data_IF_088228764835
#
_entry.id   IF_088228764835
#
_cell.length_a   1.000
_cell.length_b   1.000
_cell.length_c   1.000
_cell.angle_alpha   90.00
_cell.angle_beta   90.00
_cell.angle_gamma   90.00
#
_symmetry.space_group_name_H-M   'P 1'
#
loop_
_entity.id
_entity.type
_entity.pdbx_description
1 polymer ?
#
# COMPACT_ATOMS: atom_id res chain seq x y z
N UNK A 1 -11.49 24.92 -2.16
CA UNK A 1 -11.11 23.52 -2.81
C UNK A 1 -11.28 22.64 -1.61
N UNK A 2 -12.21 21.14 -2.35
CA UNK A 2 -11.98 20.22 -1.73
C UNK A 2 -10.72 19.77 -1.16
N UNK A 3 -10.30 19.42 -0.28
CA UNK A 3 -8.79 19.01 0.37
C UNK A 3 -8.94 17.35 0.00
N UNK A 4 -8.71 17.14 -1.06
CA UNK A 4 -8.63 15.50 -1.57
C UNK A 4 -6.98 15.03 -1.70
N UNK A 5 -7.28 13.32 -1.43
CA UNK A 5 -6.38 12.50 -1.78
C UNK A 5 -6.43 12.25 -3.47
N UNK A 6 -4.97 12.60 -4.44
CA UNK A 6 -4.88 12.34 -5.22
C UNK A 6 -3.97 11.06 -5.55
N UNK A 7 -4.13 9.88 -6.17
CA UNK A 7 -2.91 9.41 -6.14
C UNK A 7 -3.46 8.43 -7.70
N UNK A 8 -2.86 8.72 -8.51
CA UNK A 8 -2.37 8.88 -9.91
C UNK A 8 -3.69 9.54 -10.71
N UNK A 9 -4.76 8.68 -11.37
CA UNK A 9 -5.58 9.90 -12.09
C UNK A 9 -6.74 10.17 -11.41
N UNK A 10 -6.93 9.40 -10.04
CA UNK A 10 -7.74 9.40 -9.47
C UNK A 10 -8.10 10.17 -7.96
N UNK A 11 -8.92 10.33 -7.41
CA UNK A 11 -9.22 11.36 -6.10
C UNK A 11 -10.10 10.56 -5.56
N UNK A 12 -9.78 10.86 -4.03
CA UNK A 12 -10.68 10.28 -2.94
C UNK A 12 -10.66 11.30 -1.48
N UNK A 13 -12.04 11.02 -1.57
CA UNK A 13 -12.42 11.69 0.17
C UNK A 13 -11.77 11.13 1.69
N UNK A 14 -11.80 10.20 1.45
CA UNK A 14 -10.45 9.67 2.69
C UNK A 14 -9.28 9.64 2.66
N UNK A 15 -8.41 9.78 2.93
CA UNK A 15 -6.86 9.39 3.12
C UNK A 15 -6.70 8.82 3.93
N UNK A 16 -7.78 7.64 4.79
CA UNK A 16 -7.25 6.08 5.73
C UNK A 16 -7.52 5.01 4.41
N UNK A 17 -6.12 4.61 4.47
CA UNK A 17 -5.92 2.90 3.46
C UNK A 17 -6.41 2.00 4.39
N UNK A 18 -6.79 0.88 3.91
CA UNK A 18 -7.56 -0.55 5.10
C UNK A 18 -6.94 -1.47 4.17
N UNK A 19 -6.16 -2.39 5.02
CA UNK A 19 -5.93 -3.71 4.39
C UNK A 19 -6.87 -4.54 5.13
N UNK A 20 -7.33 -5.81 4.11
CA UNK A 20 -8.48 -6.90 4.19
C UNK A 20 -7.75 -8.38 5.06
N UNK A 21 -6.37 -8.42 5.36
CA UNK A 21 -6.05 -9.56 5.65
C UNK A 21 -5.34 -10.10 7.10
N UNK A 22 -6.46 -9.55 7.99
CA UNK A 22 -6.21 -9.90 9.42
C UNK A 22 -7.99 -9.96 10.08
N UNK A 23 -8.74 -9.83 9.50
CA UNK A 23 -10.29 -9.85 10.12
C UNK A 23 -10.69 -11.76 9.93
N UNK A 24 -11.63 -11.73 11.03
CA UNK A 24 -11.72 -13.12 11.02
C UNK A 24 -12.30 -13.60 10.14
N UNK A 25 -13.00 -12.94 9.45
CA UNK A 25 -14.35 -13.07 7.82
C UNK A 25 -14.34 -11.81 7.77
N UNK A 26 -14.97 -12.57 6.13
CA UNK A 26 -15.34 -11.62 5.00
C UNK A 26 -16.80 -10.26 5.52
N UNK A 27 -17.24 -10.92 6.46
CA UNK A 27 -18.31 -10.13 7.29
C UNK A 27 -17.52 -8.84 8.10
N UNK A 28 -16.91 -9.26 8.70
CA UNK A 28 -16.04 -8.48 9.49
C UNK A 28 -15.53 -7.29 8.81
N UNK A 29 -14.58 -8.02 7.64
CA UNK A 29 -13.83 -7.37 7.03
C UNK A 29 -14.39 -6.57 6.45
N UNK A 30 -15.71 -6.49 5.78
CA UNK A 30 -17.22 -5.55 5.17
C UNK A 30 -17.20 -4.04 6.35
N UNK A 31 -17.71 -4.88 7.19
CA UNK A 31 -18.01 -3.70 8.86
C UNK A 31 -16.84 -2.98 9.01
N UNK A 32 -16.00 -3.34 9.10
CA UNK A 32 -14.95 -2.44 9.16
C UNK A 32 -14.33 -1.77 8.35
N UNK A 33 -14.36 -1.94 6.69
CA UNK A 33 -13.95 -1.07 5.74
C UNK A 33 -15.12 0.36 5.84
N UNK A 34 -16.46 -0.07 5.69
CA UNK A 34 -17.85 0.73 6.01
C UNK A 34 -17.69 1.51 6.96
N UNK A 35 -17.31 1.23 8.52
CA UNK A 35 -16.94 1.88 9.15
C UNK A 35 -15.54 2.88 9.54
N UNK A 36 -14.59 2.59 8.70
CA UNK A 36 -13.30 3.12 8.57
C UNK A 36 -13.53 4.30 7.34
N UNK A 37 -14.71 4.51 6.28
CA UNK A 37 -14.84 5.33 4.76
C UNK A 37 -14.08 5.02 4.27
N UNK A 38 -13.14 3.97 4.78
CA UNK A 38 -12.12 3.98 3.18
C UNK A 38 -12.60 3.85 1.84
N UNK A 39 -11.62 4.19 0.99
CA UNK A 39 -12.07 4.34 -0.60
C UNK A 39 -11.10 3.34 -1.33
N UNK A 40 -9.90 3.16 -0.66
CA UNK A 40 -8.97 2.09 -0.91
C UNK A 40 -8.62 0.97 -0.52
N UNK A 41 -8.99 0.01 -1.06
CA UNK A 41 -8.41 -1.23 0.17
C UNK A 41 -7.12 -1.95 -0.36
N UNK A 42 -6.39 -2.52 0.51
CA UNK A 42 -5.48 -3.46 -0.08
C UNK A 42 -5.72 -4.37 0.32
N UNK A 43 -5.08 -5.96 -0.95
CA UNK A 43 -5.51 -6.92 -1.29
C UNK A 43 -4.09 -7.71 -1.16
N UNK A 44 -3.87 -8.74 -0.48
CA UNK A 44 -2.75 -9.56 -0.94
C UNK A 44 -3.18 -10.80 -1.63
N UNK A 45 -2.50 -10.79 -2.71
CA UNK A 45 -3.52 -11.95 -4.08
C UNK A 45 -2.76 -13.25 -3.92
N UNK A 46 -1.37 -13.31 -3.48
CA UNK A 46 -1.32 -14.48 -2.66
C UNK A 46 -1.94 -15.28 -1.46
N UNK A 47 -2.94 -14.51 -1.01
CA UNK A 47 -3.60 -14.83 0.35
C UNK A 47 -5.06 -14.85 0.50
N UNK A 48 -5.62 -14.05 -0.44
CA UNK A 48 -6.92 -13.56 -0.84
C UNK A 48 -7.46 -14.28 -1.42
N UNK A 49 -8.49 -14.86 -1.62
CA UNK A 49 -9.55 -15.30 -2.77
C UNK A 49 -9.81 -13.97 -3.35
N UNK A 50 -9.98 -13.87 -4.35
CA UNK A 50 -10.51 -12.40 -5.05
C UNK A 50 -10.94 -13.68 -6.44
N UNK A 51 -11.99 -14.48 -6.45
CA UNK A 51 -12.38 -15.33 -7.71
C UNK A 51 -11.67 -16.41 -8.21
N UNK A 52 -10.23 -16.54 -7.88
CA UNK A 52 -9.14 -17.30 -8.63
C UNK A 52 -9.35 -18.86 -7.64
N UNK A 53 -10.36 -19.40 -6.97
CA UNK A 53 -10.30 -20.44 -6.07
C UNK A 53 -12.00 -20.40 -6.12
N UNK A 54 -12.31 -21.65 -7.14
CA UNK A 54 -13.86 -21.72 -7.17
C UNK A 54 -14.36 -22.59 -6.41
N UNK A 55 -15.61 -21.95 -5.63
CA UNK A 55 -16.17 -23.19 -4.35
C UNK A 55 -15.91 -22.11 -3.15
N UNK A 56 -15.04 -21.20 -3.19
CA UNK A 56 -14.39 -20.61 -2.05
C UNK A 56 -15.53 -19.21 -2.05
N UNK A 57 -15.87 -18.64 -0.85
CA UNK A 57 -15.79 -16.61 -0.78
C UNK A 57 -14.95 -16.40 -1.30
N UNK A 58 -14.90 -15.44 -2.39
CA UNK A 58 -14.37 -14.45 -2.64
C UNK A 58 -14.46 -12.66 -1.84
N UNK A 59 -12.96 -12.08 -1.41
CA UNK A 59 -13.46 -11.15 -1.42
C UNK A 59 -14.51 -10.21 -2.19
N UNK A 60 -14.39 -10.14 -3.66
CA UNK A 60 -15.55 -9.71 -4.16
C UNK A 60 -16.73 -9.18 -3.91
N UNK A 61 -17.25 -10.90 -3.54
CA UNK A 61 -18.23 -10.80 -2.83
C UNK A 61 -19.37 -9.83 -1.55
N UNK A 62 -18.33 -9.12 -0.96
CA UNK A 62 -18.43 -8.83 0.18
C UNK A 62 -17.62 -6.78 0.18
N UNK A 63 -16.88 -6.80 -1.11
CA UNK A 63 -15.99 -5.61 -1.26
C UNK A 63 -16.11 -5.63 -2.78
N UNK A 64 -17.50 -5.16 -3.31
CA UNK A 64 -17.49 -4.77 -5.04
C UNK A 64 -16.66 -3.79 -5.20
N UNK A 65 -15.64 -3.84 -6.58
CA UNK A 65 -15.04 -2.92 -7.16
C UNK A 65 -15.20 -1.60 -8.21
N UNK A 66 -16.93 -2.20 -8.04
CA UNK A 66 -17.59 -0.82 -8.19
C UNK A 66 -17.90 0.20 -7.11
N UNK A 67 -17.88 0.07 -5.76
CA UNK A 67 -17.66 0.97 -4.43
C UNK A 67 -16.34 1.18 -4.03
N UNK A 68 -15.28 0.11 -4.50
CA UNK A 68 -13.87 0.02 -3.80
C UNK A 68 -13.05 0.30 -4.78
N UNK A 69 -11.55 0.93 -4.42
CA UNK A 69 -10.39 0.84 -5.09
C UNK A 69 -9.78 -0.72 -4.70
N UNK A 70 -9.53 -1.00 -5.55
CA UNK A 70 -8.84 -2.28 -5.05
C UNK A 70 -7.01 -1.84 -5.43
N UNK A 71 -6.22 -1.79 -4.58
CA UNK A 71 -4.80 -1.93 -4.31
C UNK A 71 -4.30 -3.11 -4.10
N UNK A 72 -3.82 -4.10 -5.10
CA UNK A 72 -3.60 -5.50 -5.18
C UNK A 72 -1.91 -5.09 -4.77
N UNK A 73 -1.34 -6.12 -3.45
CA UNK A 73 -0.01 -6.13 -3.10
C UNK A 73 0.58 -7.20 -3.39
N UNK A 74 2.09 -7.45 -3.12
CA UNK A 74 2.83 -8.50 -2.91
C UNK A 74 3.42 -8.86 -1.74
N UNK A 75 2.37 -9.19 -0.61
CA UNK A 75 2.75 -9.07 0.80
C UNK A 75 3.30 -10.48 0.55
N UNK A 76 4.18 -10.54 1.51
CA UNK A 76 5.13 -12.05 1.02
C UNK A 76 5.91 -12.31 0.03
N UNK A 77 6.27 -11.15 -1.04
CA UNK A 77 7.59 -11.73 -1.81
C UNK A 77 8.54 -10.84 -1.37
N UNK A 78 9.50 -11.81 -1.44
CA UNK A 78 11.39 -11.29 -0.88
C UNK A 78 12.16 -11.16 -1.86
N UNK A 79 11.95 -11.27 -3.47
CA UNK A 79 12.23 -11.07 -4.71
C UNK A 79 11.32 -9.85 -5.36
N UNK A 80 12.51 -9.27 -6.20
CA UNK A 80 12.09 -8.64 -7.14
C UNK A 80 11.30 -9.01 -8.27
N UNK A 81 11.57 -10.02 -8.25
CA UNK A 81 11.14 -11.06 -9.51
C UNK A 81 9.50 -11.72 -9.16
N UNK A 82 9.63 -12.03 -8.00
CA UNK A 82 8.40 -12.54 -6.97
C UNK A 82 6.97 -11.50 -7.25
N UNK A 83 7.63 -10.11 -6.96
CA UNK A 83 7.13 -9.04 -6.62
C UNK A 83 6.60 -8.67 -8.32
N UNK A 84 6.84 -8.37 -9.29
CA UNK A 84 6.77 -7.60 -10.69
C UNK A 84 5.73 -9.19 -11.09
N UNK A 85 6.14 -10.99 -10.79
CA UNK A 85 4.93 -11.68 -11.56
C UNK A 85 3.92 -11.93 -10.78
N UNK A 86 3.71 -11.63 -9.08
CA UNK A 86 2.85 -11.36 -8.59
C UNK A 86 1.85 -10.24 -9.29
N UNK A 87 2.30 -8.94 -8.86
CA UNK A 87 1.63 -7.81 -9.74
C UNK A 87 0.93 -7.95 -11.14
N UNK A 88 1.66 -8.41 -11.65
CA UNK A 88 1.48 -9.01 -13.26
C UNK A 88 0.03 -10.23 -13.16
N UNK A 89 0.21 -11.03 -12.75
CA UNK A 89 -1.09 -11.76 -11.87
C UNK A 89 -2.34 -11.18 -11.68
N UNK A 90 -1.93 -9.96 -10.85
CA UNK A 90 -3.19 -9.05 -10.36
C UNK A 90 -3.84 -8.16 -11.19
N UNK A 91 -2.50 -7.73 -12.23
CA UNK A 91 -3.42 -7.42 -13.03
C UNK A 91 -4.37 -7.81 -14.17
N UNK A 92 -4.16 -9.09 -14.19
CA UNK A 92 -4.82 -10.12 -15.08
C UNK A 92 -6.37 -10.29 -14.47
N UNK A 93 -6.19 -10.39 -13.27
CA UNK A 93 -7.13 -10.97 -12.19
C UNK A 93 -7.98 -9.82 -11.92
N UNK A 94 -7.77 -8.70 -12.21
CA UNK A 94 -8.40 -7.47 -11.69
C UNK A 94 -8.60 -6.64 -13.43
N UNK A 95 -9.06 -7.06 -14.62
CA UNK A 95 -9.48 -6.67 -15.96
C UNK A 95 -8.44 -5.22 -16.01
N UNK A 96 -7.07 -5.46 -16.21
CA UNK A 96 -6.17 -4.54 -16.97
C UNK A 96 -5.78 -3.41 -15.78
N UNK A 97 -6.43 -3.66 -14.30
CA UNK A 97 -5.81 -3.18 -13.13
C UNK A 97 -4.26 -1.97 -12.82
N UNK A 98 -4.10 -1.06 -13.23
CA UNK A 98 -2.94 -0.14 -12.99
C UNK A 98 -2.55 -0.32 -11.62
N UNK A 99 -2.96 -0.04 -10.86
CA UNK A 99 -2.47 0.59 -9.43
C UNK A 99 -1.83 -0.77 -8.53
N UNK A 100 -1.31 -0.37 -7.80
CA UNK A 100 -0.54 -1.70 -7.81
C UNK A 100 -0.03 -1.03 -6.13
N UNK A 101 0.38 -1.59 -4.89
CA UNK A 101 1.11 -1.56 -3.93
C UNK A 101 2.29 -2.72 -3.96
N UNK A 102 3.57 -2.20 -4.37
CA UNK A 102 4.58 -2.69 -4.32
C UNK A 102 5.12 -2.80 -2.74
N UNK A 103 5.82 -3.89 -2.52
CA UNK A 103 6.40 -4.26 -1.00
C UNK A 103 7.04 -5.64 -1.38
N UNK A 104 8.74 -5.27 -1.27
CA UNK A 104 9.73 -6.47 -1.14
C UNK A 104 10.61 -6.47 0.00
N UNK A 105 10.14 -7.64 0.94
CA UNK A 105 10.31 -8.03 2.42
C UNK A 105 11.66 -8.64 1.77
N UNK A 106 12.57 -8.26 3.26
CA UNK A 106 14.13 -8.58 3.54
C UNK A 106 13.69 -10.01 4.02
N UNK A 107 12.72 -10.56 5.20
CA UNK A 107 12.99 -11.38 5.80
C UNK A 107 11.65 -11.53 6.32
N UNK A 108 11.33 -12.62 6.64
CA UNK A 108 9.82 -13.01 7.27
C UNK A 108 9.20 -13.12 8.92
N UNK A 109 10.61 -12.40 9.40
CA UNK A 109 10.10 -12.12 10.67
C UNK A 109 10.25 -10.42 11.30
N UNK A 110 11.06 -9.53 10.32
CA UNK A 110 11.18 -8.41 10.78
C UNK A 110 9.81 -7.69 10.02
N UNK A 111 10.11 -8.40 8.67
CA UNK A 111 8.88 -7.62 7.24
C UNK A 111 9.35 -6.21 6.95
N UNK A 112 10.98 -5.91 7.49
CA UNK A 112 11.19 -5.10 6.93
C UNK A 112 11.72 -5.06 5.27
N UNK A 113 11.74 -3.65 4.18
CA UNK A 113 11.78 -3.86 3.51
C UNK A 113 12.67 -4.14 3.18
N UNK A 114 12.76 -4.66 1.76
CA UNK A 114 14.49 -4.56 0.93
C UNK A 114 14.40 -3.58 -0.27
N UNK A 115 15.23 -2.54 0.13
CA UNK A 115 14.99 -1.56 -0.68
C UNK A 115 15.69 -1.93 -1.96
N UNK A 116 17.05 -2.82 -1.89
CA UNK A 116 17.94 -3.07 -3.26
C UNK A 116 17.17 -3.65 -4.34
N UNK A 117 15.55 -4.74 -3.91
CA UNK A 117 14.65 -5.61 -4.78
C UNK A 117 13.95 -4.46 -4.86
N UNK A 118 13.52 -3.77 -3.97
CA UNK A 118 12.47 -2.89 -4.09
C UNK A 118 12.79 -1.89 -5.44
N UNK A 119 13.62 -1.25 -5.22
CA UNK A 119 14.29 -0.42 -6.55
C UNK A 119 13.94 -1.00 -7.57
N UNK A 120 14.42 -2.33 -8.00
CA UNK A 120 14.61 -3.18 -9.04
C UNK A 120 13.35 -3.64 -9.42
N UNK A 121 12.11 -3.88 -8.78
CA UNK A 121 10.91 -4.23 -8.79
C UNK A 121 10.59 -2.80 -9.32
N UNK A 122 10.22 -1.82 -8.71
CA UNK A 122 9.54 -0.31 -9.16
C UNK A 122 10.07 0.12 -10.52
N UNK A 123 11.82 0.17 -10.91
CA UNK A 123 11.57 0.33 -12.09
C UNK A 123 11.19 -0.55 -13.34
N UNK A 124 11.20 -2.00 -13.38
CA UNK A 124 10.60 -2.76 -14.14
C UNK A 124 8.75 -2.78 -13.97
N UNK A 125 8.08 -2.17 -12.87
CA UNK A 125 6.55 -2.02 -13.05
C UNK A 125 6.24 -0.92 -13.69
N UNK A 126 6.83 0.24 -13.44
CA UNK A 126 6.81 1.61 -13.81
C UNK A 126 7.24 1.51 -15.24
N UNK A 127 7.94 0.81 -15.82
CA UNK A 127 8.41 0.39 -17.42
C UNK A 127 6.76 -0.08 -18.13
N UNK A 128 6.60 -1.42 -17.23
CA UNK A 128 5.52 -2.34 -17.59
C UNK A 128 3.73 -1.25 -17.48
N UNK A 129 4.21 -0.06 -17.17
CA UNK A 129 3.18 0.93 -17.23
C UNK A 129 2.01 0.93 -16.13
N UNK A 130 2.64 0.18 -14.78
CA UNK A 130 1.80 0.06 -13.42
C UNK A 130 1.65 1.78 -12.82
N UNK A 131 0.90 2.05 -12.27
CA UNK A 131 0.94 3.28 -11.13
C UNK A 131 1.22 2.85 -9.61
N UNK A 132 2.48 2.50 -9.51
CA UNK A 132 3.36 1.47 -8.53
C UNK A 132 3.48 3.12 -7.02
N UNK A 133 1.79 2.36 -6.38
CA UNK A 133 2.37 2.74 -4.74
C UNK A 133 3.49 1.73 -3.93
N UNK A 134 4.77 1.98 -3.48
CA UNK A 134 5.52 1.48 -2.94
C UNK A 134 6.21 1.82 -1.41
N UNK A 135 6.17 0.47 -0.83
CA UNK A 135 6.31 0.24 0.80
C UNK A 135 7.63 0.21 1.07
N UNK A 136 8.48 1.24 1.34
CA UNK A 136 9.67 1.33 1.54
C UNK A 136 10.11 1.89 3.15
N UNK A 137 11.51 2.38 3.51
CA UNK A 137 11.68 2.09 4.45
C UNK A 137 11.92 3.94 4.55
N UNK A 138 11.94 4.09 6.12
CA UNK A 138 12.16 5.69 6.12
C UNK A 138 13.42 6.45 5.65
N UNK A 139 13.74 6.05 4.84
CA UNK A 139 14.90 6.26 4.07
C UNK A 139 15.03 7.72 2.80
N UNK A 140 14.91 8.65 3.59
CA UNK A 140 15.00 9.67 2.21
C UNK A 140 15.50 9.81 0.84
N UNK A 141 16.69 9.53 0.87
CA UNK A 141 17.67 9.30 -0.40
C UNK A 141 16.48 8.38 -1.18
N UNK A 142 16.11 7.22 -0.41
CA UNK A 142 15.60 5.78 -1.43
C UNK A 142 13.96 6.64 -1.82
N UNK A 143 13.50 7.23 -1.01
CA UNK A 143 11.44 7.90 -1.76
C UNK A 143 12.08 8.41 -2.44
N UNK A 144 13.04 9.39 -2.35
CA UNK A 144 13.39 10.52 -3.82
C UNK A 144 13.94 8.91 -4.85
N UNK A 145 14.25 8.53 -4.95
CA UNK A 145 15.04 7.52 -6.26
C UNK A 145 13.24 7.02 -6.48
N UNK A 146 13.03 6.43 -5.57
CA UNK A 146 11.47 6.22 -6.11
C UNK A 146 10.33 6.14 -6.82
N UNK A 147 10.32 7.84 -6.23
CA UNK A 147 9.70 9.32 -7.06
C UNK A 147 10.32 9.51 -8.64
N UNK A 148 11.13 9.59 -7.93
CA UNK A 148 12.19 9.68 -9.58
C UNK A 148 11.73 8.60 -10.72
N UNK A 149 11.92 7.22 -10.07
CA UNK A 149 11.57 5.98 -11.14
C UNK A 149 10.38 6.20 -11.53
N UNK A 150 9.31 7.00 -11.09
CA UNK A 150 7.93 7.36 -11.65
C UNK A 150 6.81 6.73 -10.73
N UNK A 151 7.04 6.20 -9.17
CA UNK A 151 6.18 5.87 -8.56
C UNK A 151 5.01 6.61 -8.06
N UNK A 152 3.78 6.59 -7.79
CA UNK A 152 2.90 7.76 -7.91
C UNK A 152 2.68 7.57 -6.45
N UNK A 153 3.22 6.88 -5.61
CA UNK A 153 3.25 7.37 -4.13
C UNK A 153 4.33 6.69 -3.16
N UNK A 154 5.20 7.26 -2.72
CA UNK A 154 5.62 6.47 -1.56
C UNK A 154 5.31 6.26 -0.19
N UNK A 155 5.49 5.20 0.54
CA UNK A 155 4.63 4.57 1.65
C UNK A 155 5.41 4.27 2.67
N UNK A 156 6.31 4.94 3.28
CA UNK A 156 7.74 5.09 4.61
C UNK A 156 6.92 4.51 5.58
N UNK A 157 7.64 3.48 6.32
CA UNK A 157 7.23 2.64 7.38
C UNK A 157 6.55 3.93 8.42
N UNK A 158 5.99 3.74 9.56
CA UNK A 158 6.10 4.20 10.84
C UNK A 158 7.19 3.17 11.49
N UNK A 159 6.54 2.61 11.52
CA UNK A 159 7.46 0.71 12.23
C UNK A 159 7.04 0.15 11.72
N UNK A 160 7.65 -1.08 12.72
CA UNK A 160 7.32 -2.69 11.53
C UNK A 160 6.37 -2.97 11.60
N UNK A 161 6.00 -3.99 10.22
CA UNK A 161 4.55 -4.25 10.08
C UNK A 161 4.36 -5.02 11.36
N UNK A 162 2.98 -4.50 11.88
CA UNK A 162 2.01 -5.62 13.17
C UNK A 162 2.02 -5.07 14.42
N UNK A 163 3.69 -4.18 14.51
CA UNK A 163 4.26 -3.83 15.79
C UNK A 163 3.52 -3.20 16.80
N UNK A 164 2.63 -2.19 15.79
CA UNK A 164 1.76 -1.23 16.72
C UNK A 164 2.79 -0.69 17.54
N UNK A 165 3.66 -0.02 17.04
CA UNK A 165 4.83 0.72 17.87
C UNK A 165 4.68 2.59 17.60
N UNK A 166 3.91 2.50 16.75
CA UNK A 166 3.82 4.48 15.74
C UNK A 166 4.92 4.82 15.26
N UNK A 167 5.01 5.81 14.83
CA UNK A 167 5.95 7.02 14.33
C UNK A 167 7.63 6.63 15.74
N UNK A 168 8.59 6.01 14.65
CA UNK A 168 9.77 5.66 15.26
C UNK A 168 10.83 6.87 14.81
N UNK A 169 10.45 7.44 13.99
CA UNK A 169 11.55 8.37 13.42
C UNK A 169 10.58 9.55 12.30
N UNK A 170 10.42 10.31 13.28
CA UNK A 170 9.61 11.84 12.53
C UNK A 170 10.46 12.63 11.76
N UNK A 171 11.87 12.35 12.18
CA UNK A 171 12.72 13.56 11.42
C UNK A 171 12.68 13.32 10.06
N UNK A 172 13.13 11.22 9.50
CA UNK A 172 13.20 11.31 8.44
C UNK A 172 11.85 11.01 7.36
N UNK A 173 10.81 10.99 8.11
CA UNK A 173 9.52 11.29 7.86
C UNK A 173 9.19 12.57 7.33
N UNK A 174 9.47 13.51 7.98
CA UNK A 174 9.24 14.84 7.86
C UNK A 174 9.99 15.55 6.38
N UNK A 175 11.34 14.97 6.36
CA UNK A 175 12.37 14.81 5.54
C UNK A 175 11.61 14.47 3.88
N UNK A 176 11.44 13.42 4.24
CA UNK A 176 10.39 12.65 3.03
C UNK A 176 9.52 13.86 2.53
N UNK A 177 8.51 13.99 3.41
CA UNK A 177 7.43 14.79 3.02
C UNK A 177 7.37 16.41 2.78
N UNK A 178 8.57 17.10 3.02
CA UNK A 178 9.16 18.05 2.85
C UNK A 178 9.43 18.18 1.06
N UNK A 179 10.37 17.48 1.02
CA UNK A 179 11.17 16.95 -0.23
C UNK A 179 10.35 16.04 -1.53
N UNK A 180 9.54 15.03 -1.65
CA UNK A 180 8.10 14.65 -2.28
C UNK A 180 7.71 15.44 -2.70
N UNK A 181 7.55 14.98 -4.25
CA UNK A 181 6.66 15.43 -5.00
C UNK A 181 5.25 14.93 -5.71
N UNK A 182 5.58 13.55 -5.04
CA UNK A 182 4.31 12.47 -5.17
C UNK A 182 3.42 12.30 -3.90
N UNK A 183 1.93 11.72 -3.56
CA UNK A 183 1.57 11.55 -2.20
C UNK A 183 2.57 10.98 -1.24
N UNK A 184 3.00 11.15 -0.19
CA UNK A 184 3.38 10.11 1.10
C UNK A 184 2.35 9.59 1.77
N UNK A 185 2.50 8.74 1.91
CA UNK A 185 1.42 7.96 3.03
C UNK A 185 2.12 6.87 3.95
N UNK A 186 2.06 7.12 5.00
CA UNK A 186 2.49 6.30 6.45
C UNK A 186 1.86 4.88 6.51
N UNK A 187 2.42 3.84 6.16
CA UNK A 187 2.33 2.46 5.90
C UNK A 187 2.97 1.74 6.90
N UNK A 188 2.50 0.90 7.61
CA UNK A 188 2.62 0.29 8.31
C UNK A 188 2.78 0.48 9.81
N UNK A 189 3.22 0.02 10.64
CA UNK A 189 3.61 0.67 12.18
C UNK A 189 2.24 1.30 13.00
N UNK A 190 1.47 1.42 13.09
CA UNK A 190 0.17 2.19 13.58
C UNK A 190 -0.21 1.52 14.48
N UNK A 191 -0.39 1.55 15.59
CA UNK A 191 -1.22 0.69 16.73
C UNK A 191 -2.00 1.65 17.06
N UNK A 192 -2.74 2.68 17.17
CA UNK A 192 -3.81 3.48 17.82
C UNK A 192 -3.76 4.58 16.51
N UNK A 193 -5.22 5.55 17.04
CA UNK A 193 -5.52 6.64 16.39
C UNK A 193 -5.03 7.55 16.72
N UNK A 194 -4.35 7.64 17.77
CA UNK A 194 -3.34 8.97 17.66
C UNK A 194 -2.31 8.47 17.17
N UNK A 195 -1.41 7.79 16.49
CA UNK A 195 -0.16 7.52 15.36
C UNK A 195 -0.86 8.45 14.32
N UNK A 196 -1.94 7.84 13.83
CA UNK A 196 -2.49 8.00 12.66
C UNK A 196 -2.66 9.46 12.39
N UNK A 197 -2.96 10.24 13.47
CA UNK A 197 -3.30 11.53 13.92
C UNK A 197 -2.23 12.29 13.71
N UNK A 198 -0.30 11.54 14.19
CA UNK A 198 0.33 12.50 14.00
C UNK A 198 1.11 12.19 12.51
N UNK A 199 0.99 10.89 11.70
CA UNK A 199 0.83 11.19 10.37
C UNK A 199 0.49 12.52 9.81
N UNK A 200 -0.82 12.36 9.90
CA UNK A 200 -0.97 14.10 9.12
C UNK A 200 -0.55 15.28 9.90
N UNK A 201 -0.78 15.39 11.16
CA UNK A 201 0.43 16.40 11.85
C UNK A 201 1.46 16.72 10.90
N UNK A 202 2.35 15.47 10.94
CA UNK A 202 3.56 15.76 9.81
C UNK A 202 3.60 15.72 8.41
N UNK A 203 2.26 15.63 7.84
CA UNK A 203 1.92 16.50 6.69
C UNK A 203 1.87 15.34 6.24
N UNK A 204 1.90 13.90 6.29
CA UNK A 204 1.39 12.48 5.62
C UNK A 204 0.00 12.93 4.60
N UNK A 205 -0.08 12.44 3.78
CA UNK A 205 -1.78 12.38 2.97
C UNK A 205 -2.18 11.68 2.97
N UNK A 206 -1.79 10.42 3.32
CA UNK A 206 -2.45 9.34 3.99
C UNK A 206 -1.88 8.23 4.15
#
# INVERSE_FOLDING_TARGET
MSDLLKIADKTYHSRLLVGTGKYKDFAETRAAIDASGAEIITVAIRRTNIGQTAGEPSLLDFLPPEEFTYLPNTAGCYSADDAVRTLRLARELLDGHKLVKLEVLGDPHTLYPNMIETLAAAKTLVKDGFDVMVYCSDDPIIAKQLEEIGCVAVMPLASLIGSGMGILNPWNLQIIIDNAKVPVLVDAGVGTASDAAIAMELGCQG
#
